data_IF_817169318996
#
_entry.id   IF_817169318996
#
_cell.length_a   1.000
_cell.length_b   1.000
_cell.length_c   1.000
_cell.angle_alpha   90.00
_cell.angle_beta   90.00
_cell.angle_gamma   90.00
#
_symmetry.space_group_name_H-M   'P 1'
#
loop_
_entity.id
_entity.type
_entity.pdbx_description
1 polymer ?
#
# COMPACT_ATOMS: atom_id res chain seq x y z
N UNK A 1 -30.81 -24.30 -13.33
CA UNK A 1 -30.83 -23.30 -13.32
C UNK A 1 -29.55 -22.96 -14.02
N UNK A 2 -30.46 -22.04 -15.17
CA UNK A 2 -29.11 -21.36 -15.93
C UNK A 2 -28.36 -20.54 -15.98
N UNK A 3 -26.86 -20.91 -16.39
CA UNK A 3 -26.17 -20.04 -16.95
C UNK A 3 -25.86 -18.73 -17.26
N UNK A 4 -26.75 -18.34 -17.75
CA UNK A 4 -27.45 -17.27 -18.65
C UNK A 4 -27.60 -16.01 -17.31
N UNK A 5 -28.46 -16.36 -16.23
CA UNK A 5 -28.83 -15.46 -15.62
C UNK A 5 -27.91 -15.27 -14.79
N UNK A 6 -26.95 -16.25 -14.07
CA UNK A 6 -25.68 -15.91 -13.41
C UNK A 6 -24.77 -14.30 -14.25
N UNK A 7 -24.76 -15.12 -15.21
CA UNK A 7 -24.26 -13.76 -16.27
C UNK A 7 -24.76 -12.08 -16.21
N UNK A 8 -26.15 -12.73 -16.22
CA UNK A 8 -26.42 -11.27 -16.24
C UNK A 8 -27.15 -10.64 -15.03
N UNK A 9 -26.87 -11.23 -14.18
CA UNK A 9 -27.11 -10.39 -12.25
C UNK A 9 -25.58 -10.00 -12.28
N UNK A 10 -24.43 -10.81 -12.86
CA UNK A 10 -22.72 -9.86 -12.78
C UNK A 10 -23.07 -8.60 -13.53
N UNK A 11 -23.46 -8.56 -14.87
CA UNK A 11 -23.31 -7.50 -15.79
C UNK A 11 -24.25 -6.23 -15.18
N UNK A 12 -25.08 -6.62 -14.16
CA UNK A 12 -26.67 -5.75 -13.77
C UNK A 12 -25.70 -4.26 -12.36
N UNK A 13 -24.91 -5.45 -11.49
CA UNK A 13 -24.19 -5.06 -10.96
C UNK A 13 -22.78 -4.16 -10.89
N UNK A 14 -22.31 -4.10 -12.20
CA UNK A 14 -21.25 -3.13 -12.62
C UNK A 14 -21.27 -2.25 -13.38
N UNK A 15 -22.85 -1.93 -13.53
CA UNK A 15 -23.33 -0.71 -14.16
C UNK A 15 -23.53 1.05 -13.89
N UNK A 16 -23.10 0.82 -12.38
CA UNK A 16 -23.50 1.80 -11.63
C UNK A 16 -22.21 3.09 -10.73
N UNK A 17 -21.70 3.55 -12.22
CA UNK A 17 -20.50 4.12 -11.65
C UNK A 17 -20.16 5.48 -13.21
N UNK A 18 -20.51 6.39 -12.72
CA UNK A 18 -20.65 7.42 -13.55
C UNK A 18 -18.98 8.05 -13.66
N UNK A 19 -18.59 8.29 -14.96
CA UNK A 19 -17.10 8.59 -15.36
C UNK A 19 -16.75 10.13 -15.09
N UNK A 20 -15.91 10.80 -14.21
CA UNK A 20 -15.51 11.64 -14.72
C UNK A 20 -14.00 11.79 -15.11
N UNK A 21 -13.95 12.74 -16.34
CA UNK A 21 -13.18 13.13 -16.70
C UNK A 21 -11.89 13.44 -15.72
N UNK A 22 -11.17 12.78 -14.99
CA UNK A 22 -9.90 13.41 -14.38
C UNK A 22 -8.32 13.35 -14.98
N UNK A 23 -7.72 14.52 -15.02
CA UNK A 23 -6.28 14.79 -15.91
C UNK A 23 -5.61 13.80 -15.21
N UNK A 24 -4.63 13.46 -15.91
CA UNK A 24 -3.48 12.53 -14.97
C UNK A 24 -2.70 13.58 -14.53
N UNK A 25 -2.55 13.81 -12.76
CA UNK A 25 -2.12 14.84 -12.12
C UNK A 25 -0.36 14.20 -12.50
N UNK A 26 0.07 15.59 -13.36
CA UNK A 26 1.94 15.46 -13.41
C UNK A 26 2.70 15.99 -12.37
N UNK A 27 3.27 15.06 -11.28
CA UNK A 27 3.42 15.05 -10.19
C UNK A 27 3.66 14.07 -9.26
N UNK A 28 2.43 13.11 -9.37
CA UNK A 28 2.02 11.91 -8.29
C UNK A 28 3.35 10.85 -8.96
N UNK A 29 3.31 9.71 -8.20
CA UNK A 29 4.18 8.29 -8.32
C UNK A 29 3.32 7.34 -8.97
N UNK A 30 3.14 6.82 -9.40
CA UNK A 30 2.80 5.89 -10.23
C UNK A 30 3.80 4.60 -10.59
N UNK A 31 2.83 3.16 -10.22
CA UNK A 31 3.47 1.74 -10.39
C UNK A 31 2.81 0.94 -11.60
N UNK A 32 2.94 0.51 -12.55
CA UNK A 32 2.78 -0.83 -12.87
C UNK A 32 3.43 -1.83 -12.49
N UNK A 33 2.96 -2.85 -11.89
CA UNK A 33 3.31 -3.92 -11.23
C UNK A 33 3.39 -5.10 -11.52
N UNK A 34 3.99 -6.44 -12.22
CA UNK A 34 3.84 -7.65 -12.21
C UNK A 34 4.10 -8.30 -11.28
N UNK A 35 3.97 -9.36 -10.76
CA UNK A 35 3.89 -10.70 -9.89
C UNK A 35 3.30 -12.17 -10.50
N UNK A 36 4.47 -13.16 -10.30
CA UNK A 36 4.41 -14.36 -10.55
C UNK A 36 4.77 -15.10 -9.20
N UNK A 37 4.22 -16.33 -8.95
CA UNK A 37 4.15 -17.87 -8.36
C UNK A 37 4.30 -18.62 -9.12
N UNK A 38 5.10 -19.68 -9.50
CA UNK A 38 5.28 -20.80 -10.20
C UNK A 38 5.78 -22.11 -9.13
N UNK A 39 4.83 -22.74 -8.82
CA UNK A 39 4.92 -24.24 -7.59
C UNK A 39 4.87 -25.38 -8.28
N UNK A 40 6.06 -26.17 -7.49
CA UNK A 40 6.03 -27.62 -7.44
C UNK A 40 6.27 -28.16 -6.07
N UNK A 41 5.52 -29.42 -6.35
CA UNK A 41 5.30 -30.11 -4.97
C UNK A 41 4.70 -29.52 -3.87
N UNK A 42 4.10 -28.49 -4.00
CA UNK A 42 3.03 -28.17 -3.46
C UNK A 42 1.56 -28.53 -3.27
N UNK A 43 0.67 -28.52 -2.35
CA UNK A 43 -0.37 -28.66 -2.52
C UNK A 43 -1.25 -26.82 -2.52
N UNK A 44 -0.97 -26.11 -4.05
CA UNK A 44 -1.48 -25.24 -4.31
C UNK A 44 -1.38 -24.95 -5.63
N UNK A 45 -1.99 -23.88 -6.10
CA UNK A 45 -1.82 -23.19 -7.83
C UNK A 45 -0.63 -23.94 -8.04
N UNK A 46 -0.25 -24.03 -9.59
CA UNK A 46 1.13 -24.60 -9.96
C UNK A 46 1.58 -22.96 -10.69
N UNK A 47 0.79 -22.66 -10.59
CA UNK A 47 0.56 -20.90 -11.57
C UNK A 47 -0.12 -19.89 -10.69
N UNK A 48 0.53 -18.58 -10.52
CA UNK A 48 0.07 -17.33 -10.07
C UNK A 48 0.13 -16.48 -10.74
N UNK A 49 -0.64 -15.45 -11.51
CA UNK A 49 0.07 -14.14 -11.96
C UNK A 49 -1.08 -12.87 -11.66
N UNK A 50 -0.18 -12.30 -10.52
CA UNK A 50 -0.92 -10.27 -10.43
C UNK A 50 -0.26 -9.68 -11.35
N UNK A 51 -1.09 -8.55 -11.89
CA UNK A 51 -1.04 -7.64 -11.81
C UNK A 51 -1.50 -6.36 -11.26
N UNK A 52 -0.80 -4.99 -10.48
CA UNK A 52 -1.38 -4.12 -10.29
C UNK A 52 -0.71 -2.81 -10.96
N UNK A 53 -1.69 -1.30 -10.24
CA UNK A 53 -1.20 -0.41 -11.02
C UNK A 53 -1.89 0.37 -9.24
N UNK A 54 -0.40 1.19 -9.17
CA UNK A 54 -0.47 2.10 -7.52
C UNK A 54 -1.53 1.11 -6.47
N UNK A 55 -0.69 -0.73 -6.72
CA UNK A 55 -1.13 -1.54 -5.64
C UNK A 55 -2.52 -2.06 -6.10
N UNK A 56 -3.18 -1.15 -6.48
CA UNK A 56 -4.77 -1.72 -7.48
C UNK A 56 -4.55 -3.30 -7.95
N UNK A 57 -5.31 -4.28 -8.32
CA UNK A 57 -5.21 -5.06 -8.42
C UNK A 57 -6.27 -4.58 -9.92
N UNK A 58 -5.51 -5.23 -10.90
CA UNK A 58 -6.34 -4.98 -12.52
C UNK A 58 -6.16 -6.29 -13.07
N UNK A 59 -5.73 -7.33 -12.88
CA UNK A 59 -5.83 -8.38 -13.21
C UNK A 59 -5.07 -9.83 -11.84
N UNK A 60 -5.67 -10.76 -11.83
CA UNK A 60 -5.49 -11.96 -11.30
C UNK A 60 -6.19 -13.22 -12.09
N UNK A 61 -4.79 -14.22 -12.53
CA UNK A 61 -5.04 -15.12 -12.72
C UNK A 61 -4.64 -16.53 -11.56
N UNK A 62 -5.11 -17.54 -11.48
CA UNK A 62 -4.45 -18.96 -10.73
C UNK A 62 -4.81 -19.92 -11.61
N UNK A 63 -4.17 -20.66 -11.94
CA UNK A 63 -4.19 -22.24 -13.03
C UNK A 63 -4.88 -23.17 -11.96
N UNK A 64 -5.40 -23.11 -10.79
CA UNK A 64 -6.47 -23.80 -10.44
C UNK A 64 -7.58 -23.51 -10.26
N UNK A 65 -8.32 -22.51 -11.02
CA UNK A 65 -9.68 -21.65 -10.58
C UNK A 65 -10.30 -21.27 -12.33
N UNK A 66 -11.33 -21.88 -12.19
CA UNK A 66 -12.36 -21.15 -12.74
C UNK A 66 -12.70 -19.82 -12.28
N UNK A 67 -11.77 -18.96 -12.71
CA UNK A 67 -11.78 -17.60 -12.09
C UNK A 67 -12.84 -17.07 -12.70
N UNK A 68 -14.18 -16.74 -11.38
CA UNK A 68 -14.84 -15.29 -12.32
C UNK A 68 -13.79 -13.83 -12.21
N UNK A 69 -14.06 -13.42 -12.98
CA UNK A 69 -12.81 -12.33 -13.28
C UNK A 69 -13.54 -11.21 -11.94
N UNK A 70 -12.52 -10.69 -11.39
CA UNK A 70 -12.84 -9.26 -10.29
C UNK A 70 -13.48 -8.25 -11.56
N UNK A 71 -14.61 -7.66 -11.42
CA UNK A 71 -15.27 -6.96 -12.73
C UNK A 71 -14.09 -5.61 -11.93
N UNK A 72 -13.45 -5.22 -12.16
CA UNK A 72 -12.94 -3.63 -12.09
C UNK A 72 -14.13 -2.57 -13.06
N UNK A 73 -13.90 -1.62 -12.80
CA UNK A 73 -14.98 -0.89 -13.32
C UNK A 73 -14.21 -0.41 -14.95
N UNK A 74 -12.91 -0.73 -15.36
CA UNK A 74 -12.58 -0.66 -16.40
C UNK A 74 -12.64 -1.74 -17.60
N UNK A 75 -13.25 -2.79 -17.32
CA UNK A 75 -13.77 -3.95 -18.13
C UNK A 75 -14.94 -3.18 -18.78
N UNK A 76 -15.59 -2.40 -18.09
CA UNK A 76 -16.55 -1.78 -19.17
C UNK A 76 -16.56 -1.17 -20.23
N UNK A 77 -15.34 -0.77 -20.68
CA UNK A 77 -14.71 -0.54 -21.97
C UNK A 77 -14.65 -1.59 -23.06
N UNK A 78 -14.49 -1.00 -24.28
CA UNK A 78 -13.96 -2.05 -24.94
C UNK A 78 -12.34 -2.13 -25.35
N UNK A 79 -11.93 -1.38 -24.76
CA UNK A 79 -10.16 -1.37 -24.42
C UNK A 79 -10.16 -2.07 -23.45
N UNK A 80 -10.88 -1.55 -22.23
CA UNK A 80 -10.66 -2.68 -20.95
C UNK A 80 -10.89 -4.16 -20.95
N UNK A 81 -11.77 -4.42 -21.78
CA UNK A 81 -11.98 -5.98 -22.72
C UNK A 81 -11.11 -6.36 -23.22
N UNK A 82 -10.62 -5.70 -24.42
CA UNK A 82 -9.57 -6.25 -25.16
C UNK A 82 -8.58 -6.46 -24.19
N UNK A 83 -7.87 -5.66 -23.62
CA UNK A 83 -6.60 -5.70 -22.40
C UNK A 83 -6.90 -6.75 -21.43
N UNK A 84 -7.91 -6.97 -21.06
CA UNK A 84 -8.04 -7.77 -20.07
C UNK A 84 -7.94 -9.61 -20.73
N UNK A 85 -9.05 -9.60 -21.98
CA UNK A 85 -8.48 -10.80 -22.92
C UNK A 85 -7.22 -11.01 -23.31
N UNK A 86 -5.99 -9.66 -23.82
CA UNK A 86 -4.30 -10.14 -24.06
C UNK A 86 -3.95 -10.54 -22.35
N UNK A 87 -4.32 -10.21 -21.05
CA UNK A 87 -3.72 -10.48 -20.44
C UNK A 87 -3.72 -11.76 -19.95
N UNK A 88 -5.03 -12.09 -20.12
CA UNK A 88 -5.55 -13.51 -19.99
C UNK A 88 -4.43 -14.91 -21.07
N UNK A 89 -4.78 -14.48 -21.81
CA UNK A 89 -3.92 -14.96 -23.03
C UNK A 89 -2.48 -15.08 -22.72
N UNK A 90 -2.01 -13.94 -22.43
CA UNK A 90 -0.38 -14.03 -21.33
C UNK A 90 -0.19 -15.07 -20.27
N UNK A 91 -1.26 -15.06 -19.05
CA UNK A 91 -1.15 -16.03 -17.83
C UNK A 91 -1.25 -16.77 -18.80
N UNK A 92 -1.81 -17.38 -19.68
CA UNK A 92 -2.33 -18.57 -19.91
C UNK A 92 -0.90 -19.61 -20.67
N UNK A 93 -0.12 -18.32 -21.36
CA UNK A 93 0.96 -18.92 -21.92
C UNK A 93 2.34 -19.11 -21.21
N UNK A 94 2.10 -18.17 -20.01
CA UNK A 94 3.11 -17.85 -18.84
C UNK A 94 3.07 -18.67 -18.02
N UNK A 95 1.69 -19.45 -17.17
CA UNK A 95 1.89 -20.69 -17.17
C UNK A 95 2.64 -21.73 -17.57
N UNK A 96 2.35 -21.91 -18.87
CA UNK A 96 2.67 -23.58 -19.39
C UNK A 96 4.17 -23.12 -19.68
N UNK A 97 4.98 -21.95 -20.07
CA UNK A 97 6.17 -21.39 -20.13
C UNK A 97 7.08 -21.47 -18.82
N UNK A 98 6.42 -20.83 -17.75
CA UNK A 98 6.99 -20.71 -16.35
C UNK A 98 7.35 -22.08 -15.70
N UNK A 99 5.95 -23.46 -15.70
CA UNK A 99 6.09 -24.33 -15.15
C UNK A 99 7.09 -25.37 -15.87
N UNK A 100 7.54 -24.82 -17.06
CA UNK A 100 8.51 -26.01 -17.76
C UNK A 100 10.11 -25.10 -17.67
N UNK A 101 9.91 -24.02 -17.31
CA UNK A 101 11.00 -23.37 -16.90
C UNK A 101 11.32 -23.47 -15.27
N UNK A 102 10.53 -23.76 -14.46
CA UNK A 102 10.75 -24.22 -13.04
C UNK A 102 11.22 -26.23 -13.28
N UNK A 103 10.45 -26.21 -13.96
CA UNK A 103 11.05 -27.74 -14.32
C UNK A 103 12.74 -28.29 -14.90
N UNK A 104 12.88 -27.27 -15.33
CA UNK A 104 14.15 -27.18 -16.04
C UNK A 104 15.55 -26.36 -14.55
N UNK A 105 14.78 -25.41 -13.95
CA UNK A 105 15.19 -24.97 -13.10
C UNK A 105 15.75 -25.81 -11.89
N UNK A 106 14.65 -26.96 -11.55
CA UNK A 106 15.11 -27.75 -10.27
C UNK A 106 15.89 -28.74 -11.11
N UNK A 107 16.07 -29.38 -12.10
CA UNK A 107 16.89 -30.43 -12.23
C UNK A 107 18.12 -29.73 -12.60
N UNK A 108 18.73 -28.45 -12.57
CA UNK A 108 19.68 -28.13 -12.69
C UNK A 108 20.01 -27.78 -11.20
N UNK A 109 19.36 -27.53 -9.88
CA UNK A 109 19.86 -27.86 -8.57
C UNK A 109 19.56 -28.89 -8.29
N UNK A 110 19.25 -29.83 -8.38
CA UNK A 110 18.77 -31.00 -7.82
C UNK A 110 20.33 -31.81 -8.23
N UNK A 111 20.92 -31.42 -9.12
CA UNK A 111 22.37 -32.10 -9.83
C UNK A 111 23.40 -31.95 -8.96
N UNK A 112 23.07 -30.98 -7.88
CA UNK A 112 23.92 -30.42 -6.61
C UNK A 112 23.18 -30.16 -5.28
N UNK A 113 22.28 -30.51 -5.02
CA UNK A 113 21.06 -30.95 -4.22
C UNK A 113 20.09 -31.78 -3.91
N UNK A 114 20.04 -32.91 -3.24
CA UNK A 114 19.23 -33.98 -3.46
C UNK A 114 17.89 -34.02 -2.30
N UNK A 115 17.60 -32.60 -1.79
CA UNK A 115 16.82 -32.48 -0.96
C UNK A 115 14.84 -32.75 -1.49
N UNK A 116 14.26 -33.08 -0.92
CA UNK A 116 12.73 -33.37 -1.54
C UNK A 116 11.99 -31.91 -1.20
N UNK A 117 12.61 -30.75 -1.33
CA UNK A 117 11.95 -29.48 -1.40
C UNK A 117 10.75 -28.88 -2.16
N UNK A 118 10.08 -28.27 -1.59
CA UNK A 118 9.13 -27.19 -2.34
C UNK A 118 9.85 -26.77 -2.97
N UNK A 119 9.71 -26.35 -4.40
CA UNK A 119 9.66 -25.51 -5.08
C UNK A 119 9.18 -24.52 -5.65
N UNK A 120 9.36 -23.35 -5.21
CA UNK A 120 8.68 -22.25 -5.93
C UNK A 120 10.00 -21.02 -6.64
N UNK A 121 9.10 -21.12 -7.62
CA UNK A 121 9.96 -20.06 -8.72
C UNK A 121 8.99 -18.44 -8.87
N UNK A 122 9.77 -17.17 -8.35
CA UNK A 122 8.79 -16.18 -8.44
C UNK A 122 9.57 -15.49 -9.80
N UNK A 123 8.20 -13.96 -9.86
CA UNK A 123 8.85 -12.90 -10.41
C UNK A 123 8.47 -11.83 -9.97
N UNK A 124 9.17 -10.56 -10.11
CA UNK A 124 8.97 -9.46 -9.74
C UNK A 124 9.34 -8.27 -10.66
N UNK A 125 7.98 -7.71 -11.57
CA UNK A 125 8.80 -6.42 -12.26
C UNK A 125 7.71 -5.44 -12.12
N UNK A 126 8.43 -3.97 -12.41
CA UNK A 126 7.33 -2.59 -12.37
C UNK A 126 8.58 -1.94 -13.25
N UNK A 127 7.18 -1.13 -13.50
CA UNK A 127 7.86 0.38 -14.45
C UNK A 127 6.75 1.66 -13.48
N UNK A 128 7.71 1.94 -13.05
CA UNK A 128 7.68 3.70 -12.35
C UNK A 128 7.69 4.53 -12.63
N UNK A 129 6.89 5.43 -12.35
CA UNK A 129 7.25 7.23 -12.94
C UNK A 129 6.60 8.12 -12.01
N UNK A 130 7.92 8.65 -11.46
CA UNK A 130 8.18 9.68 -11.18
C UNK A 130 7.40 10.93 -11.02
N UNK A 131 7.27 11.57 -9.59
CA UNK A 131 7.07 12.91 -9.45
C UNK A 131 7.43 14.08 -10.79
N UNK A 132 8.73 13.83 -11.02
CA UNK A 132 9.51 14.75 -11.49
C UNK A 132 9.69 14.38 -13.22
N UNK A 133 8.69 13.35 -13.86
CA UNK A 133 8.83 12.19 -15.12
C UNK A 133 9.46 11.38 -15.33
N UNK A 134 10.71 11.33 -13.97
CA UNK A 134 11.42 9.92 -14.57
C UNK A 134 10.84 9.25 -14.76
N UNK A 135 11.30 7.90 -15.47
CA UNK A 135 10.82 6.47 -15.51
C UNK A 135 11.70 5.20 -14.95
N UNK A 136 11.14 4.48 -14.45
CA UNK A 136 12.21 3.22 -14.25
C UNK A 136 11.41 2.04 -14.18
N UNK A 137 12.36 0.85 -14.89
CA UNK A 137 11.83 -0.05 -14.89
C UNK A 137 13.07 -1.09 -14.40
N UNK A 138 12.41 -2.36 -13.88
CA UNK A 138 12.91 -3.25 -13.32
C UNK A 138 12.32 -4.64 -13.39
N UNK A 139 13.07 -5.51 -13.73
CA UNK A 139 12.78 -7.36 -14.16
C UNK A 139 13.89 -8.11 -13.00
N UNK A 140 12.92 -8.63 -11.86
CA UNK A 140 13.66 -9.81 -11.38
C UNK A 140 13.23 -11.31 -10.98
N UNK A 141 13.78 -11.93 -11.07
CA UNK A 141 13.09 -13.98 -10.92
C UNK A 141 13.76 -14.11 -9.31
N UNK A 142 13.23 -14.93 -8.87
CA UNK A 142 14.24 -15.89 -7.78
C UNK A 142 13.57 -17.27 -7.40
N UNK A 143 14.78 -17.79 -7.15
CA UNK A 143 14.17 -19.38 -6.66
C UNK A 143 14.77 -19.84 -5.52
N UNK A 144 13.68 -20.60 -5.05
CA UNK A 144 13.60 -20.91 -3.28
C UNK A 144 13.55 -19.55 -2.38
N UNK A 145 13.33 -18.60 -2.60
CA UNK A 145 13.37 -17.17 -2.05
C UNK A 145 14.85 -16.51 -1.81
N UNK A 146 15.55 -16.96 -2.73
CA UNK A 146 16.82 -16.30 -3.38
C UNK A 146 16.78 -15.88 -4.35
N UNK A 147 17.53 -14.45 -5.15
CA UNK A 147 17.98 -14.15 -6.21
C UNK A 147 18.24 -15.28 -6.86
N UNK A 148 17.48 -15.03 -8.01
CA UNK A 148 18.01 -16.31 -9.27
C UNK A 148 18.53 -15.52 -10.64
N UNK A 149 17.71 -14.40 -11.37
CA UNK A 149 18.10 -13.77 -11.99
C UNK A 149 17.40 -12.60 -12.38
N UNK A 150 17.98 -11.35 -12.79
CA UNK A 150 17.69 -10.52 -13.51
C UNK A 150 17.67 -9.74 -14.34
N UNK A 151 17.39 -8.77 -15.24
CA UNK A 151 17.43 -8.20 -16.90
C UNK A 151 18.03 -6.57 -16.55
N UNK A 152 19.42 -6.40 -17.28
CA UNK A 152 19.97 -5.29 -17.25
C UNK A 152 19.00 -4.73 -18.56
N UNK A 153 18.09 -3.82 -18.43
CA UNK A 153 17.57 -3.43 -19.12
C UNK A 153 18.41 -2.65 -20.28
N UNK A 154 19.11 -1.89 -19.98
CA UNK A 154 20.20 -1.00 -20.64
C UNK A 154 20.71 -1.42 -21.64
N UNK A 155 21.97 -2.82 -20.76
CA UNK A 155 22.79 -3.59 -21.76
C UNK A 155 22.17 -4.30 -22.64
N UNK A 156 20.83 -4.72 -22.43
CA UNK A 156 19.96 -6.16 -23.16
C UNK A 156 20.65 -6.72 -22.72
N UNK A 157 20.64 -7.73 -21.18
CA UNK A 157 21.66 -8.84 -21.23
C UNK A 157 20.83 -9.06 -19.43
N UNK A 158 21.00 -10.77 -18.97
CA UNK A 158 20.42 -10.85 -18.06
C UNK A 158 21.68 -11.18 -17.06
N UNK A 159 21.35 -10.73 -16.20
CA UNK A 159 22.33 -10.82 -14.66
C UNK A 159 21.91 -12.20 -13.81
N UNK A 160 22.81 -13.30 -14.21
CA UNK A 160 22.81 -14.65 -13.05
C UNK A 160 23.08 -14.63 -11.78
N UNK A 161 21.95 -14.55 -10.86
CA UNK A 161 22.68 -13.90 -9.43
C UNK A 161 23.38 -15.26 -8.79
N UNK A 162 23.18 -16.59 -9.15
CA UNK A 162 23.85 -17.54 -8.72
C UNK A 162 24.24 -18.75 -10.15
N UNK A 163 25.41 -19.76 -9.97
CA UNK A 163 25.61 -20.28 -10.71
C UNK A 163 24.62 -21.33 -11.72
N UNK A 164 23.98 -21.69 -11.23
CA UNK A 164 22.99 -22.41 -12.19
C UNK A 164 22.18 -21.71 -12.73
N UNK A 165 21.69 -20.45 -12.49
CA UNK A 165 21.13 -19.51 -13.24
C UNK A 165 21.77 -18.92 -14.64
N UNK A 166 22.79 -19.38 -14.72
CA UNK A 166 24.37 -18.80 -15.90
C UNK A 166 23.56 -20.42 -17.45
N UNK A 167 23.30 -20.96 -17.03
CA UNK A 167 22.61 -21.98 -17.94
C UNK A 167 21.63 -21.05 -19.00
N UNK A 168 20.53 -20.86 -18.26
CA UNK A 168 18.75 -20.17 -18.10
C UNK A 168 19.18 -18.70 -18.73
N UNK A 169 20.50 -18.26 -17.91
CA UNK A 169 20.69 -17.03 -19.00
C UNK A 169 20.97 -17.04 -20.49
N UNK A 170 21.82 -17.84 -20.77
CA UNK A 170 22.29 -18.60 -21.64
C UNK A 170 21.06 -18.92 -22.77
N UNK A 171 20.27 -19.84 -22.36
CA UNK A 171 19.03 -19.85 -23.11
C UNK A 171 18.47 -19.03 -23.39
N UNK A 172 17.94 -17.83 -22.86
CA UNK A 172 17.12 -16.55 -22.82
C UNK A 172 17.96 -15.43 -24.16
N UNK A 173 19.02 -15.81 -23.60
CA UNK A 173 19.73 -14.21 -24.70
C UNK A 173 20.51 -15.31 -26.06
N UNK A 174 19.82 -16.38 -26.26
CA UNK A 174 20.08 -17.15 -27.39
C UNK A 174 18.97 -16.93 -28.52
N UNK A 175 17.75 -16.44 -27.92
CA UNK A 175 16.59 -16.31 -28.33
C UNK A 175 16.57 -14.73 -28.52
N UNK A 176 17.25 -14.09 -29.50
CA UNK A 176 17.10 -12.30 -29.52
C UNK A 176 15.94 -11.67 -29.71
N UNK A 177 15.20 -12.61 -30.34
CA UNK A 177 13.74 -11.84 -30.96
C UNK A 177 12.75 -11.96 -29.37
N UNK A 178 12.84 -12.77 -28.50
CA UNK A 178 12.32 -13.07 -27.50
C UNK A 178 13.03 -12.14 -26.50
N UNK A 179 14.64 -11.61 -26.37
CA UNK A 179 14.82 -10.56 -25.61
C UNK A 179 14.94 -9.41 -25.96
N UNK A 180 14.79 -8.96 -27.46
CA UNK A 180 14.60 -7.57 -27.66
C UNK A 180 12.76 -7.49 -27.35
N UNK A 181 11.95 -8.77 -27.37
CA UNK A 181 10.45 -7.81 -27.14
C UNK A 181 10.29 -8.07 -25.56
N UNK A 182 10.89 -8.78 -24.99
CA UNK A 182 11.14 -8.15 -23.05
C UNK A 182 11.69 -6.92 -23.48
N UNK A 183 12.87 -6.71 -23.76
CA UNK A 183 13.24 -5.12 -23.45
C UNK A 183 12.65 -4.33 -24.04
N UNK A 184 12.30 -4.23 -24.69
CA UNK A 184 10.91 -2.94 -25.65
C UNK A 184 9.70 -2.63 -24.52
N UNK A 185 9.11 -3.96 -24.02
CA UNK A 185 8.02 -4.38 -23.10
C UNK A 185 8.77 -3.19 -21.93
N UNK A 186 9.35 -3.28 -21.44
CA UNK A 186 10.32 -2.51 -20.36
C UNK A 186 10.93 -0.70 -20.64
N UNK A 187 11.25 -0.94 -21.72
CA UNK A 187 11.24 0.54 -22.24
C UNK A 187 10.16 1.50 -22.58
N UNK A 188 9.62 0.86 -23.46
CA UNK A 188 7.78 1.71 -23.55
C UNK A 188 6.59 0.59 -23.39
N UNK A 189 6.63 0.17 -23.46
CA UNK A 189 5.29 -0.83 -23.34
C UNK A 189 4.34 -1.24 -22.35
N UNK A 190 5.29 -0.64 -21.30
CA UNK A 190 4.89 -0.97 -19.71
C UNK A 190 4.38 0.20 -18.99
N UNK A 191 5.24 0.98 -19.56
CA UNK A 191 4.50 2.92 -19.51
C UNK A 191 3.35 3.37 -20.28
N UNK A 192 3.44 2.94 -21.10
CA UNK A 192 2.03 2.98 -21.81
C UNK A 192 0.75 2.19 -21.40
N UNK A 193 0.96 0.89 -21.04
CA UNK A 193 -0.01 0.42 -20.07
C UNK A 193 -0.49 1.58 -18.94
N UNK A 194 0.26 1.50 -18.31
CA UNK A 194 -0.03 1.97 -17.16
C UNK A 194 -0.40 3.60 -17.08
N UNK A 195 -0.12 4.25 -18.21
CA UNK A 195 -0.99 5.60 -18.73
C UNK A 195 -2.16 5.40 -19.01
N UNK A 196 -2.51 4.35 -19.87
CA UNK A 196 -3.59 3.49 -20.20
C UNK A 196 -4.65 2.94 -18.89
N UNK A 197 -3.89 2.40 -17.78
CA UNK A 197 -5.22 1.93 -16.58
C UNK A 197 -5.41 3.44 -16.01
N UNK A 198 -4.52 4.36 -15.54
CA UNK A 198 -4.68 5.64 -15.30
C UNK A 198 -5.73 6.33 -15.78
N UNK A 199 -5.60 6.77 -17.26
CA UNK A 199 -7.16 7.13 -17.75
C UNK A 199 -8.45 5.94 -17.76
N UNK A 200 -8.31 5.00 -17.74
CA UNK A 200 -9.41 4.50 -17.39
C UNK A 200 -9.95 3.83 -16.95
N UNK A 201 -9.05 3.44 -15.57
CA UNK A 201 -9.37 2.58 -14.27
C UNK A 201 -9.82 4.02 -12.85
N UNK A 202 -10.57 4.23 -13.02
CA UNK A 202 -11.17 5.00 -12.01
C UNK A 202 -11.17 4.29 -10.35
N UNK A 203 -10.95 3.32 -10.17
CA UNK A 203 -10.35 2.36 -9.01
C UNK A 203 -9.30 2.53 -8.60
N UNK A 204 -7.89 2.89 -9.87
CA UNK A 204 -6.91 3.19 -8.90
C UNK A 204 -6.56 4.80 -8.57
N UNK A 205 -7.71 6.02 -9.35
CA UNK A 205 -7.78 7.04 -8.44
C UNK A 205 -8.10 7.44 -7.09
N UNK A 206 -8.85 6.28 -6.72
CA UNK A 206 -9.54 6.77 -5.66
C UNK A 206 -8.59 7.02 -4.10
N UNK A 207 -8.86 8.05 -3.82
CA UNK A 207 -8.39 8.57 -2.65
C UNK A 207 -9.01 8.11 -1.30
N UNK A 208 -8.04 7.67 -0.13
CA UNK A 208 -8.82 7.47 1.15
C UNK A 208 -8.17 8.27 1.85
N UNK A 209 -8.58 9.25 3.07
CA UNK A 209 -8.05 9.86 4.09
C UNK A 209 -7.48 9.10 5.10
N UNK A 210 -6.20 9.72 5.48
CA UNK A 210 -5.53 8.49 6.72
C UNK A 210 -5.99 8.66 8.12
N UNK A 211 -6.63 8.19 9.14
CA UNK A 211 -6.49 7.97 10.35
C UNK A 211 -5.83 8.39 11.13
N UNK A 212 -5.28 9.58 12.15
CA UNK A 212 -4.03 9.56 12.73
C UNK A 212 -4.24 8.97 14.44
N UNK A 213 -3.92 8.29 15.02
CA UNK A 213 -4.16 8.09 16.49
C UNK A 213 -2.39 8.07 17.02
N UNK A 214 -2.90 8.76 18.42
CA UNK A 214 -1.41 8.82 19.05
C UNK A 214 -1.27 7.73 20.10
N UNK A 215 -0.59 7.02 20.13
CA UNK A 215 -0.18 5.92 22.13
C UNK A 215 0.85 6.36 22.75
N UNK A 216 1.05 5.73 23.53
CA UNK A 216 1.98 6.10 25.01
C UNK A 216 2.05 5.07 25.43
N UNK A 217 3.56 4.29 25.35
CA UNK A 217 3.39 3.32 26.05
C UNK A 217 4.73 3.37 27.37
N UNK A 218 4.61 3.47 28.50
CA UNK A 218 5.60 3.70 29.66
C UNK A 218 6.58 2.45 29.71
N UNK A 219 7.76 2.76 29.89
CA UNK A 219 9.28 2.35 30.02
C UNK A 219 9.42 2.60 31.33
N UNK A 220 10.75 2.03 32.07
CA UNK A 220 11.27 2.41 33.28
C UNK A 220 11.82 4.02 33.40
N UNK A 221 12.58 3.98 32.47
CA UNK A 221 13.61 5.84 32.29
C UNK A 221 12.57 6.58 31.13
N UNK A 222 11.53 5.94 30.61
CA UNK A 222 10.79 6.66 29.16
C UNK A 222 9.68 6.62 29.06
N UNK A 223 9.25 6.89 28.15
CA UNK A 223 8.09 6.29 27.36
C UNK A 223 8.06 6.69 25.68
N UNK A 224 7.72 5.78 25.03
CA UNK A 224 7.70 5.73 23.53
C UNK A 224 6.09 6.31 23.13
N UNK A 225 6.36 7.18 22.34
CA UNK A 225 4.94 7.72 21.77
C UNK A 225 4.62 7.41 20.20
N UNK A 226 4.05 6.78 19.68
CA UNK A 226 3.42 6.09 18.45
C UNK A 226 2.46 7.12 18.04
N UNK A 227 2.85 7.18 16.62
CA UNK A 227 2.26 7.97 16.43
C UNK A 227 1.47 6.75 15.02
N UNK A 228 0.35 6.52 15.29
CA UNK A 228 -0.13 5.03 14.29
C UNK A 228 -1.30 5.96 13.11
N UNK A 229 -0.55 5.60 11.71
CA UNK A 229 -1.60 6.28 10.77
C UNK A 229 -1.92 5.87 10.05
N UNK A 230 -2.99 5.13 9.32
CA UNK A 230 -4.17 4.15 9.12
C UNK A 230 -5.53 4.14 8.20
N UNK A 231 -5.91 3.56 7.13
CA UNK A 231 -6.97 3.73 6.43
C UNK A 231 -6.44 4.93 4.92
N UNK A 232 -5.50 4.67 4.93
CA UNK A 232 -5.20 6.00 3.69
C UNK A 232 -5.24 5.29 2.26
N UNK A 233 -4.99 5.84 1.61
CA UNK A 233 -4.58 5.31 -0.58
C UNK A 233 -4.49 6.54 -0.89
N UNK A 234 -4.19 6.76 -1.98
CA UNK A 234 -2.17 6.04 -2.41
C UNK A 234 -1.44 5.11 -0.86
N UNK A 235 -0.42 4.71 -0.88
CA UNK A 235 0.59 4.02 -0.56
C UNK A 235 1.28 5.47 0.23
N UNK A 236 1.59 6.31 -0.75
CA UNK A 236 2.33 7.52 -0.05
C UNK A 236 1.80 8.32 0.56
N UNK A 237 3.09 8.23 1.94
CA UNK A 237 2.45 9.15 3.10
C UNK A 237 3.89 9.61 3.63
N UNK A 238 3.90 10.88 4.33
CA UNK A 238 5.13 11.32 5.27
C UNK A 238 4.54 11.34 6.42
N UNK A 239 5.22 10.82 7.46
CA UNK A 239 5.00 11.02 9.11
C UNK A 239 6.06 11.48 9.52
N UNK A 240 6.08 12.76 10.16
CA UNK A 240 6.92 13.23 11.09
C UNK A 240 6.95 13.44 12.64
N UNK A 241 7.54 13.60 13.64
CA UNK A 241 7.25 13.87 15.04
C UNK A 241 8.21 15.48 15.10
N UNK A 242 7.22 16.21 15.39
CA UNK A 242 7.80 17.49 15.92
C UNK A 242 7.73 17.90 17.22
N UNK A 243 8.86 17.75 17.62
CA UNK A 243 9.17 18.60 18.94
C UNK A 243 9.16 19.89 19.55
N UNK A 244 9.87 19.89 20.53
CA UNK A 244 10.08 21.71 21.01
C UNK A 244 10.48 22.24 19.95
N UNK A 245 10.00 23.56 20.19
CA UNK A 245 10.82 24.48 19.25
C UNK A 245 10.56 24.16 17.67
N UNK A 246 9.81 23.58 17.16
CA UNK A 246 9.03 22.91 16.11
C UNK A 246 10.04 22.38 15.20
N UNK A 247 11.09 21.59 16.00
CA UNK A 247 12.37 20.86 14.88
C UNK A 247 11.58 19.36 14.89
N UNK A 248 12.29 18.73 14.09
CA UNK A 248 11.81 17.48 13.59
C UNK A 248 12.55 16.70 14.42
N UNK A 249 12.09 15.19 14.96
CA UNK A 249 12.34 14.55 15.87
C UNK A 249 12.95 13.85 15.04
N UNK A 250 13.79 12.64 15.20
CA UNK A 250 14.36 11.14 14.68
C UNK A 250 13.37 9.77 15.73
N UNK A 251 12.48 9.06 14.90
CA UNK A 251 12.22 8.24 15.26
C UNK A 251 12.64 7.18 14.45
N UNK A 252 12.05 5.95 14.95
CA UNK A 252 11.75 4.56 14.34
C UNK A 252 10.49 4.45 13.26
N UNK A 253 10.70 4.76 12.26
CA UNK A 253 9.27 4.33 11.31
C UNK A 253 9.35 2.86 10.81
N UNK A 254 8.12 2.21 10.89
CA UNK A 254 7.83 1.33 10.33
C UNK A 254 7.50 0.96 8.88
N UNK A 255 7.73 0.24 8.19
CA UNK A 255 7.28 0.30 6.49
C UNK A 255 5.82 0.28 6.28
N UNK A 256 5.16 0.68 5.20
CA UNK A 256 4.14 1.01 5.15
C UNK A 256 3.09 -0.13 4.74
N UNK A 257 2.27 -0.78 5.52
CA UNK A 257 2.11 -2.24 5.28
C UNK A 257 0.33 -2.46 4.77
N UNK A 258 -0.29 -3.37 4.07
CA UNK A 258 -1.36 -3.00 3.48
C UNK A 258 -2.39 -3.36 4.31
N UNK A 259 -3.21 -2.74 4.65
CA UNK A 259 -4.62 -3.50 5.28
C UNK A 259 -5.35 -4.73 4.58
N UNK A 260 -6.31 -5.41 4.72
CA UNK A 260 -6.77 -6.06 4.33
C UNK A 260 -8.36 -5.32 3.21
N UNK A 261 -8.70 -4.59 3.76
CA UNK A 261 -10.05 -2.93 2.60
C UNK A 261 -9.14 -2.57 1.85
N UNK A 262 -7.80 -2.89 1.02
CA UNK A 262 -6.72 -1.88 0.07
C UNK A 262 -6.67 -0.99 0.44
N UNK A 263 -6.22 -0.40 1.96
CA UNK A 263 -6.24 0.73 2.34
C UNK A 263 -4.36 0.64 3.20
N UNK A 264 -3.73 1.34 3.63
CA UNK A 264 -2.33 1.43 4.27
C UNK A 264 -2.39 1.58 5.98
N UNK A 265 -1.90 1.28 6.12
CA UNK A 265 -0.84 1.68 7.58
C UNK A 265 0.58 1.74 7.60
N UNK A 266 1.20 2.52 8.47
CA UNK A 266 2.76 2.94 8.91
C UNK A 266 2.48 3.45 10.74
N UNK A 267 3.50 3.09 10.99
CA UNK A 267 3.67 4.09 12.67
C UNK A 267 5.05 4.65 12.33
N UNK A 268 5.17 5.43 13.16
CA UNK A 268 6.71 6.06 13.57
C UNK A 268 6.40 6.44 15.46
N UNK A 269 7.69 6.07 15.86
CA UNK A 269 7.85 6.11 17.12
C UNK A 269 9.10 6.55 17.94
N UNK A 270 8.91 7.66 18.64
CA UNK A 270 10.26 8.51 19.19
C UNK A 270 10.22 8.10 20.65
N UNK A 271 11.54 7.90 21.27
CA UNK A 271 11.28 8.13 22.66
C UNK A 271 11.49 9.17 23.44
N UNK A 272 10.87 9.19 24.57
CA UNK A 272 10.42 10.67 25.27
C UNK A 272 10.92 10.27 26.62
N UNK A 273 12.20 10.62 27.21
CA UNK A 273 12.73 11.06 28.43
C UNK A 273 11.60 11.00 29.70
N UNK A 274 11.76 10.35 30.59
CA UNK A 274 10.56 10.35 31.62
C UNK A 274 11.13 11.84 32.59
N UNK A 275 12.38 12.37 32.93
CA UNK A 275 12.48 13.12 33.59
C UNK A 275 12.14 14.94 32.54
N UNK A 276 11.39 14.67 31.43
CA UNK A 276 11.21 16.13 30.89
C UNK A 276 10.08 16.40 31.10
N UNK A 277 10.34 17.80 31.53
CA UNK A 277 9.06 18.64 32.11
C UNK A 277 8.00 18.64 30.99
N UNK A 278 6.71 17.85 31.16
CA UNK A 278 5.52 18.01 30.33
C UNK A 278 5.33 19.41 29.68
N UNK A 279 5.94 20.00 30.20
CA UNK A 279 5.16 21.24 30.26
C UNK A 279 5.74 22.04 29.13
N UNK A 280 7.26 21.79 28.89
CA UNK A 280 8.45 22.46 27.77
C UNK A 280 8.52 21.72 26.67
N UNK A 281 8.30 20.42 26.59
CA UNK A 281 8.14 19.48 25.16
C UNK A 281 6.61 18.90 25.15
N UNK A 282 6.24 19.52 24.04
CA UNK A 282 4.93 19.31 23.13
C UNK A 282 5.64 18.06 22.05
N UNK A 283 4.87 17.52 21.74
CA UNK A 283 5.47 16.46 20.76
C UNK A 283 4.66 16.68 19.78
N UNK A 284 4.48 16.67 18.56
CA UNK A 284 3.09 16.49 17.61
C UNK A 284 3.67 15.96 16.44
N UNK A 285 2.67 14.81 16.32
CA UNK A 285 2.65 13.99 14.76
C UNK A 285 2.44 15.10 13.34
N UNK A 286 2.87 14.64 12.61
CA UNK A 286 2.55 15.61 11.41
C UNK A 286 2.41 14.71 10.18
N UNK A 287 1.41 14.69 10.04
CA UNK A 287 1.08 13.52 8.62
C UNK A 287 0.55 14.13 7.12
N UNK A 288 1.77 14.11 6.35
CA UNK A 288 1.38 14.58 4.46
C UNK A 288 0.65 13.30 3.74
N UNK A 289 -0.65 13.58 2.84
CA UNK A 289 -0.75 12.44 2.32
C UNK A 289 -1.73 13.26 1.07
N UNK A 290 -1.46 12.45 -0.19
CA UNK A 290 -2.06 13.51 -1.44
C UNK A 290 -3.57 13.22 -1.19
N UNK A 291 -3.81 12.48 -0.21
CA UNK A 291 -5.95 12.79 -0.10
C UNK A 291 -6.13 14.22 0.44
N UNK A 292 -5.08 14.55 1.36
CA UNK A 292 -5.65 15.98 2.06
C UNK A 292 -4.81 17.07 1.52
N UNK A 293 -5.62 18.48 1.55
CA UNK A 293 -4.93 19.34 0.66
C UNK A 293 -3.97 20.04 1.63
N UNK A 294 -3.87 19.79 2.49
CA UNK A 294 -2.84 20.09 4.08
C UNK A 294 -2.78 19.01 4.35
N UNK A 295 -1.76 19.21 5.98
CA UNK A 295 -1.16 18.02 6.83
C UNK A 295 -2.24 18.22 8.36
N UNK A 296 -2.21 16.98 8.35
CA UNK A 296 -2.81 16.24 9.44
C UNK A 296 -1.78 16.45 10.76
N UNK A 297 -2.24 17.53 11.93
CA UNK A 297 -0.87 17.58 12.93
C UNK A 297 -2.11 17.46 14.32
N UNK A 298 -1.18 16.33 15.05
CA UNK A 298 -1.94 15.40 16.27
C UNK A 298 -0.68 15.75 17.39
N UNK A 299 -1.44 16.72 18.22
CA UNK A 299 -0.43 17.06 19.22
C UNK A 299 -0.37 15.79 20.53
N UNK A 300 0.62 15.64 21.13
CA UNK A 300 0.65 14.30 22.43
C UNK A 300 0.14 15.72 23.33
N UNK A 301 -1.00 14.90 24.40
CA UNK A 301 -1.20 15.64 25.53
C UNK A 301 -0.87 14.80 26.71
N UNK A 302 -0.21 14.93 27.52
CA UNK A 302 -0.27 13.71 29.19
C UNK A 302 -1.40 14.24 29.56
N UNK A 303 -2.22 12.87 30.32
CA UNK A 303 -3.40 12.84 31.03
C UNK A 303 -2.90 13.73 32.29
N UNK A 304 -2.19 13.50 32.68
CA UNK A 304 -2.19 15.11 33.85
C UNK A 304 -3.18 16.28 33.41
N UNK A 305 -2.39 16.72 32.31
CA UNK A 305 -3.15 18.19 31.55
C UNK A 305 -4.47 18.13 31.40
N UNK A 306 -4.92 16.98 31.15
CA UNK A 306 -6.42 16.48 31.11
C UNK A 306 -7.39 16.89 32.12
N UNK A 307 -6.55 16.09 33.60
CA UNK A 307 -7.33 16.10 34.75
C UNK A 307 -7.14 17.42 35.45
N UNK A 308 -6.01 18.28 35.04
CA UNK A 308 -5.94 19.42 35.78
C UNK A 308 -7.33 20.49 34.89
N UNK A 309 -7.31 20.10 33.78
CA UNK A 309 -8.28 21.05 33.35
C UNK A 309 -9.81 20.75 33.38
N UNK A 310 -9.81 19.47 33.41
CA UNK A 310 -11.33 18.92 33.72
C UNK A 310 -11.96 19.19 35.31
N UNK A 311 -10.22 19.37 36.27
CA UNK A 311 -10.40 19.46 37.61
C UNK A 311 -10.75 21.17 38.06
N UNK A 312 -10.44 22.32 36.76
CA UNK A 312 -10.28 23.70 37.01
C UNK A 312 -11.69 23.97 36.70
N UNK A 313 -12.09 23.14 35.42
CA UNK A 313 -13.62 23.56 35.09
C UNK A 313 -14.46 23.32 36.15
N UNK A 314 -14.41 21.97 36.74
CA UNK A 314 -16.03 21.55 37.58
C UNK A 314 -15.38 22.18 39.07
N UNK A 315 -14.09 23.06 39.33
CA UNK A 315 -13.80 24.09 40.28
C UNK A 315 -14.50 25.26 39.76
N UNK A 316 -14.42 25.75 38.64
CA UNK A 316 -15.11 27.06 38.42
C UNK A 316 -16.66 27.22 38.21
N UNK A 317 -17.52 25.71 38.23
CA UNK A 317 -19.05 25.53 37.99
C UNK A 317 -19.19 25.18 39.12
N UNK A 318 -18.42 24.59 40.47
CA UNK A 318 -18.43 24.39 41.89
C UNK A 318 -18.97 26.13 42.08
N UNK A 319 -18.05 26.46 42.14
CA UNK A 319 -17.86 28.17 42.58
C UNK A 319 -19.08 29.26 41.85
N UNK A 320 -19.46 28.95 40.86
CA UNK A 320 -20.62 29.49 40.06
C UNK A 320 -21.99 29.43 40.34
N UNK A 321 -22.22 28.12 41.17
CA UNK A 321 -22.94 27.69 41.63
C UNK A 321 -23.20 27.94 42.78
N UNK A 322 -21.79 28.10 43.46
CA UNK A 322 -22.28 28.97 45.56
C UNK A 322 -22.22 30.40 45.02
N UNK A 323 -22.36 30.96 44.19
CA UNK A 323 -21.98 32.68 43.91
C UNK A 323 -23.48 32.88 43.68
N UNK A 324 -23.98 31.74 42.83
CA UNK A 324 -25.60 32.51 42.53
C UNK A 324 -26.33 31.38 43.50
N UNK A 325 -25.83 30.89 44.30
CA UNK A 325 -26.87 30.22 45.66
C UNK A 325 -26.74 31.65 46.63
N UNK A 326 -25.39 31.96 46.73
CA UNK A 326 -25.27 33.33 48.34
C UNK A 326 -26.11 34.44 47.43
N UNK A 327 -25.86 35.00 46.03
CA UNK A 327 -26.81 36.24 45.77
C UNK A 327 -28.29 36.15 45.61
N UNK A 328 -28.77 34.56 45.36
CA UNK A 328 -30.50 34.19 45.40
C UNK A 328 -31.10 34.81 46.98
N UNK A 329 -29.70 33.97 48.08
CA UNK A 329 -30.19 34.32 49.56
C UNK A 329 -30.38 35.72 49.98
N UNK A 330 -29.14 36.66 49.17
CA UNK A 330 -29.29 37.85 49.58
C UNK A 330 -30.58 38.48 49.28
N UNK A 331 -31.10 37.83 48.10
CA UNK A 331 -32.41 38.64 47.40
C UNK A 331 -33.73 38.07 47.82
N UNK A 332 -33.49 36.59 48.49
CA UNK A 332 -34.64 36.40 49.11
C UNK A 332 -34.62 37.43 50.79
N UNK A 333 -33.52 37.29 51.20
CA UNK A 333 -33.51 38.20 52.43
C UNK A 333 -34.23 39.76 52.57
N UNK A 334 -33.51 40.67 51.23
CA UNK A 334 -34.01 42.18 51.41
C UNK A 334 -36.00 41.94 50.92
N UNK A 335 -36.45 40.74 50.34
CA UNK A 335 -37.97 40.73 50.26
C UNK A 335 -38.37 40.61 51.73
N UNK A 336 -37.73 39.90 52.59
CA UNK A 336 -38.38 39.35 53.75
C UNK A 336 -38.27 40.69 54.81
N UNK A 337 -38.04 41.82 54.65
CA UNK A 337 -38.18 42.94 55.10
C UNK A 337 -38.69 44.22 54.83
N UNK A 338 -39.59 43.64 54.05
CA UNK A 338 -41.07 44.91 53.98
C UNK A 338 -42.20 44.05 53.77
N UNK A 339 -42.73 44.15 55.10
CA UNK A 339 -43.95 43.57 55.25
C UNK A 339 -43.93 44.34 56.81
#
# INVERSE_FOLDING_TARGET
>A
MNTLGLLLSAYFVCKLAVAGNAEISTGEFHSFSFFFIATQGLNFPSYIERVTVDDVTMFYYDSSMTVEPLCPQWLNTTEGLQQWKNMNDRAKYNNHYLSSALESIVKQFNQTDFSSETNIYQGYSHCNIFPNGTRKAAFTQAFRGKDFFSLDIDRKTYVASVPQAVVYKRQREANTVLLETVVSFYRTTCFERLKMFLEHAPEVRVKKFPEVRLFERAESSSSVLTCHVTGFKPKQVQVEWIGAGLQPVDGEITDVLPNGDGTYQTRRSVIRPREENPEKHSYSCVVQHSSIGGNITKTWVTETRIRMGVLASLVCIVLAVIGCGLVFRQFCRTKSVVI
#
